data_IF_279239820639
#
_entry.id   IF_279239820639
#
_cell.length_a   1.000
_cell.length_b   1.000
_cell.length_c   1.000
_cell.angle_alpha   90.00
_cell.angle_beta   90.00
_cell.angle_gamma   90.00
#
_symmetry.space_group_name_H-M   'P 1'
#
loop_
_entity.id
_entity.type
_entity.pdbx_description
1 polymer ?
#
# COMPACT_ATOMS: atom_id res chain seq x y z
N UNK A 1 20.81 -8.82 -2.93
CA UNK A 1 20.18 -7.54 -3.19
C UNK A 1 20.02 -7.34 -4.45
N UNK A 2 18.83 -7.25 -5.06
CA UNK A 2 18.77 -6.97 -6.57
C UNK A 2 19.34 -5.87 -6.97
N UNK A 3 19.80 -5.28 -8.40
CA UNK A 3 19.89 -3.97 -8.57
C UNK A 3 18.49 -3.03 -8.84
N UNK A 4 17.24 -3.80 -8.95
CA UNK A 4 16.41 -3.07 -8.93
C UNK A 4 15.52 -2.32 -8.27
N UNK A 5 16.83 -2.16 -6.59
CA UNK A 5 16.35 -1.51 -5.54
C UNK A 5 17.42 -0.24 -5.36
N UNK A 6 18.18 0.14 -6.00
CA UNK A 6 18.89 0.76 -5.53
C UNK A 6 18.59 2.12 -6.86
N UNK A 7 17.41 3.39 -6.49
CA UNK A 7 17.35 3.98 -7.60
C UNK A 7 18.09 5.03 -7.70
N UNK A 8 18.93 5.38 -6.89
CA UNK A 8 20.04 6.19 -6.85
C UNK A 8 21.15 5.88 -7.92
N UNK A 9 21.83 5.12 -7.66
CA UNK A 9 22.64 4.51 -8.44
C UNK A 9 22.36 4.39 -10.28
N UNK A 10 20.94 4.03 -10.56
CA UNK A 10 20.47 4.28 -11.68
C UNK A 10 20.47 5.73 -12.31
N UNK A 11 20.16 6.83 -11.16
CA UNK A 11 20.28 8.35 -11.61
C UNK A 11 22.11 8.86 -11.42
N UNK A 12 22.72 8.25 -11.04
CA UNK A 12 23.96 8.43 -10.77
C UNK A 12 24.48 7.85 -12.22
N UNK A 13 24.11 6.89 -12.75
CA UNK A 13 24.80 5.93 -14.03
C UNK A 13 24.42 7.17 -14.95
N UNK A 14 22.81 7.55 -15.25
CA UNK A 14 22.53 8.52 -16.21
C UNK A 14 22.90 9.47 -16.38
N UNK A 15 23.16 10.34 -15.04
CA UNK A 15 24.19 11.38 -15.07
C UNK A 15 25.13 11.10 -15.62
N UNK A 16 26.23 10.35 -15.10
CA UNK A 16 27.55 10.63 -16.17
C UNK A 16 27.62 9.82 -17.55
N UNK A 17 26.65 9.12 -18.34
CA UNK A 17 26.23 8.85 -19.36
C UNK A 17 26.00 10.56 -20.12
N UNK A 18 25.41 11.44 -19.86
CA UNK A 18 24.73 12.76 -19.98
C UNK A 18 25.55 13.67 -19.99
N UNK A 19 26.94 13.64 -18.87
CA UNK A 19 27.97 14.19 -19.15
C UNK A 19 29.27 14.04 -20.10
N UNK A 20 29.21 13.15 -19.64
CA UNK A 20 30.25 12.03 -21.64
C UNK A 20 29.77 12.92 -22.46
N UNK A 21 28.42 12.71 -22.87
CA UNK A 21 27.52 12.98 -24.02
C UNK A 21 28.12 14.79 -24.21
N UNK A 22 27.92 15.62 -23.49
CA UNK A 22 28.30 16.73 -23.44
C UNK A 22 29.40 16.98 -23.48
N UNK A 23 30.27 16.87 -22.86
CA UNK A 23 31.91 16.72 -23.08
C UNK A 23 32.39 16.52 -24.21
N UNK A 24 32.25 15.78 -24.88
CA UNK A 24 32.26 14.82 -26.42
C UNK A 24 32.06 15.78 -27.52
N UNK A 25 30.94 16.33 -27.01
CA UNK A 25 30.48 17.80 -28.34
C UNK A 25 31.33 18.63 -27.86
N UNK A 26 31.81 19.01 -26.81
CA UNK A 26 32.21 20.58 -26.71
C UNK A 26 33.72 19.81 -27.12
N UNK A 27 34.26 18.94 -27.04
CA UNK A 27 35.63 18.65 -27.43
C UNK A 27 36.28 18.38 -28.81
N UNK A 28 35.19 17.39 -29.42
CA UNK A 28 35.39 16.77 -30.79
C UNK A 28 33.49 17.20 -31.04
N UNK A 29 33.54 18.66 -31.51
CA UNK A 29 32.10 18.53 -32.20
C UNK A 29 32.23 17.76 -33.49
N UNK A 30 33.25 17.69 -34.26
CA UNK A 30 33.33 17.56 -35.72
C UNK A 30 33.31 15.27 -35.82
N UNK A 31 33.06 14.63 -34.62
CA UNK A 31 33.45 13.45 -34.85
C UNK A 31 31.99 13.17 -34.51
N UNK A 32 31.49 12.83 -35.66
CA UNK A 32 29.81 12.62 -35.62
C UNK A 32 29.33 10.88 -35.43
N UNK A 33 30.62 9.98 -35.67
CA UNK A 33 30.52 8.60 -34.96
C UNK A 33 30.17 8.38 -33.81
N UNK A 34 32.03 8.99 -32.93
CA UNK A 34 31.14 9.47 -31.66
C UNK A 34 30.77 10.10 -30.85
N UNK A 35 29.77 11.18 -31.51
CA UNK A 35 28.51 11.12 -31.20
C UNK A 35 27.14 10.78 -31.20
N UNK A 36 27.17 10.33 -32.31
CA UNK A 36 25.84 9.15 -32.65
C UNK A 36 26.19 7.40 -31.68
N UNK A 37 27.10 7.23 -31.51
CA UNK A 37 27.20 6.18 -30.50
C UNK A 37 27.11 6.60 -29.14
N UNK A 38 27.35 8.08 -28.37
CA UNK A 38 27.09 8.17 -26.78
C UNK A 38 25.63 8.81 -26.59
N UNK A 39 24.91 9.14 -28.29
CA UNK A 39 23.55 9.74 -28.18
C UNK A 39 22.79 8.59 -28.19
N UNK A 40 23.40 7.36 -28.89
CA UNK A 40 22.57 6.17 -28.83
C UNK A 40 22.51 5.76 -27.24
N UNK A 41 23.87 5.77 -26.89
CA UNK A 41 24.06 5.00 -25.31
C UNK A 41 23.04 5.50 -24.58
N UNK A 42 23.26 7.36 -24.53
CA UNK A 42 22.07 7.73 -23.51
C UNK A 42 20.95 7.79 -23.88
N UNK A 43 20.17 7.72 -24.81
CA UNK A 43 19.00 7.11 -25.64
C UNK A 43 18.52 5.57 -24.80
N UNK A 44 19.22 4.84 -25.02
CA UNK A 44 18.78 3.39 -24.97
C UNK A 44 18.96 3.47 -23.71
N UNK A 45 19.48 4.15 -22.86
CA UNK A 45 19.80 3.88 -21.21
C UNK A 45 18.56 4.87 -20.36
N UNK A 46 17.95 6.13 -21.18
CA UNK A 46 16.99 6.47 -20.78
C UNK A 46 15.40 5.97 -20.88
N UNK A 47 15.76 5.20 -22.06
CA UNK A 47 14.51 4.45 -22.36
C UNK A 47 14.65 3.12 -21.77
N UNK A 48 15.78 2.28 -21.25
CA UNK A 48 15.51 1.36 -20.25
C UNK A 48 15.02 1.58 -19.16
N UNK A 49 15.58 2.84 -18.68
CA UNK A 49 15.20 3.24 -17.18
C UNK A 49 13.39 3.91 -17.37
N UNK A 50 12.98 4.67 -18.63
CA UNK A 50 11.15 4.45 -18.53
C UNK A 50 10.94 3.09 -18.54
N UNK A 51 11.14 2.18 -19.28
CA UNK A 51 10.65 0.84 -18.93
C UNK A 51 10.87 0.26 -17.52
N UNK A 52 11.99 0.55 -16.80
CA UNK A 52 12.17 0.08 -15.68
C UNK A 52 11.27 0.60 -14.70
N UNK A 53 11.21 1.85 -14.99
CA UNK A 53 10.55 2.55 -13.86
C UNK A 53 8.47 2.14 -14.14
N UNK A 54 7.93 2.33 -15.46
CA UNK A 54 7.24 1.90 -15.81
C UNK A 54 6.82 0.45 -15.75
N UNK A 55 7.74 -0.22 -15.66
CA UNK A 55 7.51 -1.81 -14.93
C UNK A 55 7.20 -1.64 -13.64
N UNK A 56 6.62 -1.38 -12.97
CA UNK A 56 6.17 -1.44 -11.50
C UNK A 56 6.40 -2.70 -10.92
N UNK A 57 6.98 -3.38 -10.28
CA UNK A 57 6.98 -4.71 -9.59
C UNK A 57 5.65 -4.53 -8.96
N UNK A 58 5.09 -5.60 -9.06
CA UNK A 58 3.50 -6.49 -9.01
C UNK A 58 3.33 -6.56 -6.89
N UNK A 59 2.87 -5.83 -6.80
CA UNK A 59 2.91 -5.48 -4.71
C UNK A 59 2.67 -7.00 -4.41
N UNK A 60 3.68 -6.97 -2.78
CA UNK A 60 3.97 -8.36 -3.01
C UNK A 60 3.07 -8.32 -1.63
N UNK A 61 2.13 -9.24 -1.16
CA UNK A 61 1.35 -9.35 -0.25
C UNK A 61 1.62 -10.38 0.65
N UNK A 62 1.63 -10.52 1.78
CA UNK A 62 1.89 -11.16 2.88
C UNK A 62 1.01 -10.99 4.08
N UNK A 63 0.30 -12.11 4.68
CA UNK A 63 -0.40 -12.73 5.77
C UNK A 63 0.20 -13.30 6.67
N UNK A 64 -0.48 -12.24 7.86
CA UNK A 64 -0.21 -12.70 9.38
C UNK A 64 -1.41 -13.14 9.41
N UNK A 65 -1.41 -14.67 10.04
CA UNK A 65 -2.83 -15.28 11.04
C UNK A 65 -2.33 -15.46 11.79
N UNK A 66 -1.83 -14.84 12.71
CA UNK A 66 -2.08 -14.61 13.98
C UNK A 66 -2.56 -13.44 14.62
N UNK A 67 -1.96 -12.45 14.33
CA UNK A 67 -2.29 -10.90 14.13
C UNK A 67 -3.38 -10.62 13.01
N UNK A 68 -4.12 -11.67 12.35
CA UNK A 68 -4.98 -11.17 11.47
C UNK A 68 -4.48 -9.82 10.69
N UNK A 69 -3.28 -9.66 9.55
CA UNK A 69 -2.65 -8.61 8.79
C UNK A 69 -2.18 -9.01 7.74
N UNK A 70 -2.97 -8.08 6.76
CA UNK A 70 -2.48 -8.12 5.70
C UNK A 70 -1.46 -6.87 5.94
N UNK A 71 -0.27 -7.35 5.41
CA UNK A 71 0.70 -6.55 4.81
C UNK A 71 1.19 -6.13 3.15
N UNK A 72 0.64 -5.50 2.72
CA UNK A 72 0.95 -5.01 1.15
C UNK A 72 2.15 -4.59 1.08
N UNK A 73 3.53 -4.97 0.17
CA UNK A 73 4.74 -3.96 -0.22
C UNK A 73 4.31 -3.33 -1.47
N UNK A 74 4.23 -2.51 -1.95
CA UNK A 74 4.65 -1.46 -2.99
C UNK A 74 6.12 -1.43 -3.27
N UNK A 75 6.72 -0.97 -4.42
CA UNK A 75 7.69 -0.43 -4.55
C UNK A 75 8.54 0.74 -3.81
N UNK A 76 7.47 1.84 -3.70
CA UNK A 76 7.50 2.84 -3.06
C UNK A 76 6.86 2.87 -1.12
N UNK A 77 6.02 2.18 -1.13
CA UNK A 77 5.40 2.31 0.22
C UNK A 77 5.18 1.20 0.82
N UNK A 78 4.89 0.83 1.96
CA UNK A 78 4.62 0.13 2.88
C UNK A 78 3.01 0.19 3.37
N UNK A 79 2.32 -0.85 3.04
CA UNK A 79 0.93 -0.64 3.63
C UNK A 79 0.32 -2.19 4.33
N UNK A 80 0.21 -1.58 6.13
CA UNK A 80 -0.76 -2.74 7.02
C UNK A 80 -1.45 -2.77 7.04
N UNK A 81 -3.00 -3.76 6.84
CA UNK A 81 -4.73 -3.33 6.74
C UNK A 81 -4.62 -5.02 7.76
N UNK A 82 -5.41 -3.88 8.40
CA UNK A 82 -6.44 -5.57 9.20
C UNK A 82 -8.17 -4.76 9.17
N UNK A 83 -8.59 -5.96 9.00
CA UNK A 83 -10.74 -5.65 9.25
C UNK A 83 -11.08 -6.00 10.46
N UNK A 84 -12.35 -5.65 10.72
CA UNK A 84 -13.45 -6.64 11.37
C UNK A 84 -14.83 -6.30 10.31
N UNK A 85 -15.55 -7.92 10.60
CA UNK A 85 -16.54 -7.79 10.26
C UNK A 85 -17.74 -7.74 11.63
N UNK A 86 -18.46 -7.38 10.87
CA UNK A 86 -20.14 -6.90 11.80
C UNK A 86 -20.99 -8.19 11.23
N UNK A 87 -21.27 -9.00 11.93
CA UNK A 87 -21.50 -10.69 11.50
C UNK A 87 -23.37 -10.83 11.49
N UNK A 88 -23.69 -9.46 12.13
CA UNK A 88 -25.16 -9.56 12.10
C UNK A 88 -26.09 -8.03 12.38
N UNK A 89 -25.56 -7.08 11.56
CA UNK A 89 -26.44 -5.84 11.08
C UNK A 89 -27.22 -6.10 10.16
N UNK A 90 -28.70 -5.71 10.99
CA UNK A 90 -29.95 -5.64 10.51
C UNK A 90 -30.12 -4.75 9.53
N UNK A 91 -30.67 -4.99 8.47
CA UNK A 91 -30.44 -4.45 7.24
C UNK A 91 -31.46 -2.68 7.97
N UNK A 92 -30.94 -1.81 7.79
CA UNK A 92 -31.82 -0.49 8.29
C UNK A 92 -31.29 -0.23 9.84
N UNK A 93 -30.44 -0.91 10.50
CA UNK A 93 -29.74 0.20 11.33
C UNK A 93 -29.21 1.32 10.67
N UNK A 94 -29.25 2.48 11.52
CA UNK A 94 -28.49 4.22 11.51
C UNK A 94 -27.68 3.92 12.12
N UNK A 95 -26.14 3.38 11.18
CA UNK A 95 -25.24 3.37 12.37
C UNK A 95 -24.48 4.78 12.19
N UNK A 96 -25.15 6.02 12.07
CA UNK A 96 -24.61 7.51 11.67
C UNK A 96 -24.29 8.03 13.06
N UNK A 97 -25.17 8.08 14.46
CA UNK A 97 -24.68 8.33 15.55
C UNK A 97 -23.62 7.49 16.02
N UNK A 98 -23.74 6.24 16.02
CA UNK A 98 -22.11 5.76 16.44
C UNK A 98 -21.08 6.05 15.66
N UNK A 99 -21.14 5.69 14.23
CA UNK A 99 -20.21 6.40 13.55
C UNK A 99 -19.19 7.57 13.63
N UNK A 100 -20.07 8.96 14.12
CA UNK A 100 -19.52 10.37 14.72
C UNK A 100 -18.83 9.56 15.81
N UNK A 101 -19.17 8.86 16.70
CA UNK A 101 -17.86 8.54 18.24
C UNK A 101 -17.09 7.76 17.52
N UNK A 102 -16.77 6.72 16.53
CA UNK A 102 -15.97 6.39 16.52
C UNK A 102 -14.92 6.80 15.35
N UNK A 103 -15.53 7.53 14.66
CA UNK A 103 -14.90 8.81 13.52
C UNK A 103 -13.82 9.63 14.67
N UNK A 104 -14.40 10.13 15.63
CA UNK A 104 -13.99 11.30 16.96
C UNK A 104 -12.83 10.29 17.72
N UNK A 105 -13.36 8.99 18.03
CA UNK A 105 -12.11 8.54 18.70
C UNK A 105 -10.63 8.29 17.55
N UNK A 106 -11.37 8.00 16.90
CA UNK A 106 -10.01 7.91 15.37
C UNK A 106 -9.22 9.14 14.86
N UNK A 107 -10.49 10.28 14.71
CA UNK A 107 -10.09 11.36 13.78
C UNK A 107 -8.43 12.14 14.94
N UNK A 108 -8.84 12.05 16.09
CA UNK A 108 -7.83 12.55 16.96
C UNK A 108 -6.45 11.67 17.23
N UNK A 109 -6.39 10.55 16.40
CA UNK A 109 -5.45 9.75 16.53
C UNK A 109 -4.92 9.60 15.03
N UNK A 110 -5.61 10.04 13.79
CA UNK A 110 -4.83 9.92 12.52
C UNK A 110 -4.85 11.78 12.28
N UNK A 111 -4.98 12.75 13.09
CA UNK A 111 -4.85 13.98 13.15
C UNK A 111 -3.50 14.27 12.84
N UNK A 112 -2.87 13.66 14.00
CA UNK A 112 -1.38 13.81 14.53
C UNK A 112 -0.18 13.12 13.72
N UNK A 113 -1.11 11.98 12.63
CA UNK A 113 -0.02 11.02 12.30
C UNK A 113 -0.31 10.48 10.31
N UNK A 114 0.18 11.09 9.51
CA UNK A 114 0.01 10.79 8.26
C UNK A 114 -0.15 9.71 7.94
N UNK A 115 -0.57 8.67 6.96
CA UNK A 115 -0.30 7.22 6.56
C UNK A 115 -1.38 6.65 7.19
N UNK A 116 -2.40 7.23 8.03
CA UNK A 116 -3.56 5.91 8.52
C UNK A 116 -4.76 6.65 8.17
N UNK A 117 -5.93 5.68 7.94
CA UNK A 117 -7.08 5.64 7.37
C UNK A 117 -8.24 4.49 8.08
N UNK A 118 -9.86 4.85 8.65
CA UNK A 118 -10.76 4.28 8.46
C UNK A 118 -11.07 4.17 7.09
N UNK A 119 -11.28 2.32 6.81
CA UNK A 119 -12.65 2.54 5.58
C UNK A 119 -13.65 1.60 5.89
N UNK A 120 -14.61 1.91 6.08
CA UNK A 120 -15.96 1.28 6.29
C UNK A 120 -16.29 0.47 4.86
N UNK A 121 -16.59 -0.70 4.92
CA UNK A 121 -17.17 -1.19 4.06
C UNK A 121 -18.09 -2.20 3.64
N UNK A 122 -18.17 -2.68 2.69
CA UNK A 122 -19.82 -3.19 2.37
C UNK A 122 -19.32 -4.47 1.12
N UNK A 123 -18.96 -5.66 1.68
CA UNK A 123 -18.42 -6.53 0.51
C UNK A 123 -20.34 -7.39 0.10
N UNK A 124 -20.73 -7.32 -0.97
CA UNK A 124 -22.04 -7.73 -1.48
C UNK A 124 -21.66 -8.93 -2.34
N UNK A 125 -21.56 -10.43 -1.86
CA UNK A 125 -21.03 -11.58 -3.03
C UNK A 125 -21.97 -11.69 -3.55
N UNK A 126 -21.66 -12.28 -5.02
CA UNK A 126 -22.69 -13.19 -5.86
C UNK A 126 -23.14 -14.12 -5.58
N UNK A 127 -24.66 -14.25 -5.28
CA UNK A 127 -24.78 -15.39 -5.52
C UNK A 127 -25.40 -15.83 -3.37
N UNK A 128 -25.92 -16.71 -3.23
CA UNK A 128 -26.34 -17.03 -1.85
C UNK A 128 -25.61 -16.70 -0.85
N UNK A 129 -24.79 -15.89 -0.67
CA UNK A 129 -23.64 -15.82 0.13
C UNK A 129 -24.16 -14.73 1.23
N UNK A 130 -23.60 -14.49 2.63
CA UNK A 130 -24.34 -13.11 3.70
C UNK A 130 -23.66 -12.27 2.90
N UNK A 131 -24.22 -10.87 2.92
CA UNK A 131 -23.67 -9.96 3.18
C UNK A 131 -22.67 -9.23 3.75
N UNK A 132 -21.32 -9.14 4.26
CA UNK A 132 -20.59 -8.87 4.99
C UNK A 132 -20.39 -7.18 5.34
N UNK A 133 -20.37 -6.96 6.15
CA UNK A 133 -20.10 -5.70 6.47
C UNK A 133 -19.21 -5.34 7.68
N UNK A 134 -17.93 -4.64 7.65
CA UNK A 134 -17.19 -4.07 8.41
C UNK A 134 -16.59 -2.82 8.45
N UNK A 135 -15.48 -2.63 9.14
CA UNK A 135 -14.12 -1.45 8.64
C UNK A 135 -13.21 -2.53 8.87
N UNK A 136 -12.23 -1.39 8.00
CA UNK A 136 -10.89 -1.46 7.86
C UNK A 136 -9.58 -0.63 8.36
N UNK A 137 -8.72 -0.69 9.03
CA UNK A 137 -8.02 0.29 9.66
C UNK A 137 -6.36 0.16 8.38
N UNK A 138 -6.00 0.72 7.93
CA UNK A 138 -4.87 1.16 7.33
C UNK A 138 -3.72 1.96 7.62
N UNK A 139 -2.25 1.68 7.95
CA UNK A 139 -1.79 2.69 7.83
C UNK A 139 -0.31 2.41 6.65
N UNK A 140 -0.25 3.41 5.80
CA UNK A 140 1.05 3.58 5.05
C UNK A 140 2.02 4.61 5.56
N UNK A 141 3.40 3.74 5.03
CA UNK A 141 4.95 4.60 5.23
C UNK A 141 4.91 4.44 3.96
N UNK A 142 6.19 5.58 3.70
CA UNK A 142 7.32 5.05 2.71
C UNK A 142 8.24 3.96 2.83
N UNK A 143 8.73 3.17 1.89
CA UNK A 143 9.29 1.92 1.51
C UNK A 143 10.73 2.38 2.00
N UNK A 144 11.45 2.36 3.23
CA UNK A 144 12.84 2.51 3.04
C UNK A 144 13.40 1.17 3.19
N UNK A 145 15.04 1.13 2.76
CA UNK A 145 15.62 0.06 3.21
C UNK A 145 15.12 -1.31 3.99
N UNK A 146 15.03 -0.88 5.03
CA UNK A 146 14.58 -1.87 6.33
C UNK A 146 12.43 -2.10 6.44
N UNK A 147 12.47 -2.39 5.26
CA UNK A 147 11.18 -2.61 4.54
C UNK A 147 10.23 -3.46 6.11
N UNK A 148 10.93 -4.87 6.03
CA UNK A 148 10.28 -5.04 6.84
C UNK A 148 10.17 -5.01 8.39
N UNK A 149 10.88 -4.04 9.10
CA UNK A 149 11.27 -3.14 10.32
C UNK A 149 9.96 -2.20 10.12
N UNK A 150 9.64 -1.51 9.04
CA UNK A 150 8.49 -0.97 8.75
C UNK A 150 7.06 -1.16 9.08
N UNK A 151 7.61 -2.91 7.76
CA UNK A 151 5.83 -3.55 8.53
C UNK A 151 5.60 -3.83 9.98
N UNK A 152 6.79 -4.06 10.58
CA UNK A 152 6.27 -4.25 11.98
C UNK A 152 6.32 -3.27 12.76
N UNK A 153 7.20 -2.06 12.54
CA UNK A 153 6.64 -0.83 13.33
C UNK A 153 4.53 -0.50 13.00
N UNK A 154 4.79 -0.36 11.72
CA UNK A 154 3.53 -0.35 11.34
C UNK A 154 2.25 -1.11 12.20
N UNK A 155 2.20 -2.44 12.07
CA UNK A 155 1.62 -3.44 12.24
C UNK A 155 1.41 -3.15 14.02
N UNK A 156 2.29 -3.02 14.87
CA UNK A 156 2.31 -2.70 16.18
C UNK A 156 0.99 -1.50 16.62
N UNK A 157 1.42 -0.65 15.37
CA UNK A 157 0.40 0.24 15.57
C UNK A 157 -1.06 0.44 15.41
N UNK A 158 -1.05 -0.20 14.40
CA UNK A 158 -2.30 -1.10 13.49
C UNK A 158 -3.21 -1.83 14.70
N UNK A 159 -2.16 -2.64 15.50
CA UNK A 159 -2.85 -3.94 16.24
C UNK A 159 -3.93 -2.36 17.50
N UNK A 160 -2.94 -1.38 18.27
CA UNK A 160 -3.54 -0.80 19.29
C UNK A 160 -4.90 -0.15 18.26
N UNK A 161 -4.91 0.45 16.81
CA UNK A 161 -5.51 1.38 16.34
C UNK A 161 -6.69 0.29 16.52
N UNK A 162 -6.87 -1.10 15.77
CA UNK A 162 -8.02 -1.97 15.56
C UNK A 162 -8.61 -2.12 16.90
N UNK A 163 -8.22 -2.56 18.08
CA UNK A 163 -8.07 -2.77 19.30
C UNK A 163 -9.11 -1.58 19.90
N UNK A 164 -8.89 -0.28 19.58
CA UNK A 164 -9.97 0.85 20.01
C UNK A 164 -10.98 1.18 19.12
N UNK A 165 -10.78 0.93 18.08
CA UNK A 165 -11.80 0.57 17.15
C UNK A 165 -12.99 -0.71 17.38
N UNK A 166 -12.48 -1.89 17.72
CA UNK A 166 -13.47 -2.61 18.37
C UNK A 166 -13.96 -2.46 19.31
N UNK A 167 -13.36 -2.10 20.16
CA UNK A 167 -13.97 -1.28 21.71
C UNK A 167 -14.91 -0.59 21.82
N UNK A 168 -14.54 0.77 20.50
CA UNK A 168 -15.60 1.98 20.75
C UNK A 168 -16.71 1.42 20.00
N UNK A 169 -16.72 0.17 19.10
CA UNK A 169 -17.76 -0.15 18.08
C UNK A 169 -18.78 -1.20 19.32
N UNK A 170 -17.88 -2.01 19.94
CA UNK A 170 -18.90 -2.96 21.08
C UNK A 170 -19.13 -2.22 22.43
N UNK A 171 -18.76 -1.00 22.61
CA UNK A 171 -19.73 -0.25 23.29
C UNK A 171 -20.58 0.50 22.41
N UNK A 172 -20.94 0.66 21.53
CA UNK A 172 -21.65 1.48 20.40
C UNK A 172 -23.05 0.05 20.12
N UNK A 173 -22.60 -0.55 20.49
CA UNK A 173 -23.35 -1.97 20.05
C UNK A 173 -23.11 -3.17 20.34
N UNK A 174 -23.11 -3.54 21.67
CA UNK A 174 -23.19 -4.39 22.59
C UNK A 174 -23.59 -5.50 22.08
N UNK A 175 -24.75 -5.97 21.83
CA UNK A 175 -25.37 -6.84 20.76
C UNK A 175 -24.85 -7.35 19.62
N UNK A 176 -23.97 -6.43 18.71
CA UNK A 176 -23.22 -6.75 17.57
C UNK A 176 -22.07 -7.62 17.76
N UNK A 177 -21.84 -8.85 17.31
CA UNK A 177 -20.70 -9.62 17.11
C UNK A 177 -19.69 -8.96 16.41
N UNK A 178 -18.74 -8.78 16.70
CA UNK A 178 -17.45 -7.88 16.21
C UNK A 178 -16.54 -9.34 15.79
N UNK A 179 -15.95 -9.60 14.85
CA UNK A 179 -15.52 -11.28 14.02
C UNK A 179 -14.29 -10.51 13.29
N UNK A 180 -12.99 -11.37 13.76
CA UNK A 180 -11.73 -10.76 12.90
C UNK A 180 -12.29 -11.38 10.96
N UNK A 181 -11.63 -10.63 10.24
CA UNK A 181 -12.18 -10.23 8.83
C UNK A 181 -10.91 -11.54 8.32
N UNK A 182 -11.09 -12.60 7.62
CA UNK A 182 -10.34 -12.88 6.89
C UNK A 182 -9.58 -12.39 5.97
N UNK A 183 -8.35 -13.25 5.09
CA UNK A 183 -7.07 -12.51 4.20
C UNK A 183 -8.14 -11.97 2.94
N UNK A 184 -8.96 -12.73 2.31
CA UNK A 184 -9.84 -12.68 1.41
C UNK A 184 -10.79 -11.58 1.33
N UNK A 185 -11.19 -11.24 3.21
CA UNK A 185 -12.09 -9.84 3.22
C UNK A 185 -11.33 -8.61 3.08
N UNK A 186 -9.84 -8.90 3.39
CA UNK A 186 -9.45 -7.86 3.55
C UNK A 186 -8.95 -7.67 2.59
N UNK A 187 -8.50 -8.42 1.35
CA UNK A 187 -7.99 -7.94 0.29
C UNK A 187 -8.78 -7.60 -0.65
N UNK A 188 -10.29 -8.51 -0.44
CA UNK A 188 -11.21 -8.25 -1.19
C UNK A 188 -12.01 -6.27 -1.26
N UNK A 189 -11.89 -6.27 0.21
CA UNK A 189 -12.28 -4.43 0.94
C UNK A 189 -11.52 -3.74 -0.10
N UNK A 190 -9.60 -3.69 0.20
CA UNK A 190 -9.07 -3.39 -0.10
C UNK A 190 -8.58 -2.72 -1.47
N UNK A 191 -8.58 -3.72 -2.72
CA UNK A 191 -8.99 -3.52 -4.29
C UNK A 191 -10.09 -3.36 -4.88
N UNK A 192 -11.03 -3.02 -3.71
CA UNK A 192 -12.11 -2.43 -4.15
C UNK A 192 -13.34 -3.60 -5.11
N UNK A 193 -13.11 -4.70 -4.68
CA UNK A 193 -13.66 -6.50 -5.39
C UNK A 193 -12.76 -6.57 -6.84
N UNK A 194 -12.16 -5.82 -6.61
CA UNK A 194 -11.55 -6.43 -8.08
C UNK A 194 -10.19 -7.71 -7.67
N UNK A 195 -10.54 -8.75 -8.38
CA UNK A 195 -9.73 -9.94 -7.79
C UNK A 195 -8.13 -9.72 -8.58
N UNK A 196 -7.41 -9.53 -7.24
CA UNK A 196 -6.03 -9.40 -7.56
C UNK A 196 -5.54 -10.56 -7.02
N UNK A 197 -5.01 -11.61 -8.40
CA UNK A 197 -4.21 -12.44 -7.61
C UNK A 197 -3.08 -12.46 -6.98
N UNK A 198 -3.89 -12.40 -5.41
CA UNK A 198 -2.64 -12.52 -4.77
C UNK A 198 -2.31 -14.12 -4.53
N UNK A 199 -0.91 -14.31 -4.95
CA UNK A 199 -0.24 -16.03 -4.43
C UNK A 199 -0.03 -15.91 -2.98
N UNK A 200 -0.80 -16.79 -2.61
CA UNK A 200 -0.56 -17.60 -1.48
C UNK A 200 0.39 -18.09 -1.04
#
# INVERSE_FOLDING_TARGET
MRLHDMPEVKWMALSVFLVVLILKYYIDPTDLLGLALSGAAVGAFGLALVLLLTNVPRPDVFWDKERSLVAILRPWTVEVCAARLLSSVPIGIDLSFSGNKVLRAMYTRYSDKAGGAVVFFITRPKGNQSTKIGFLVRRRDLRLWNGMQQVDRLAKKLVADIMILERSMRAAYPHLPVEEAEFEDIIKATTGGLETHAVA
#
